data_IF_988487338069
#
_entry.id   IF_988487338069
#
_cell.length_a   1.000
_cell.length_b   1.000
_cell.length_c   1.000
_cell.angle_alpha   90.00
_cell.angle_beta   90.00
_cell.angle_gamma   90.00
#
_symmetry.space_group_name_H-M   'P 1'
#
loop_
_entity.id
_entity.type
_entity.pdbx_description
1 polymer ?
#
# COMPACT_ATOMS: atom_id res chain seq x y z
N UNK A 1 -18.35 -0.01 1.82
CA UNK A 1 -17.22 1.00 1.42
C UNK A 1 -17.63 1.80 -0.18
N UNK A 2 -16.99 2.80 -0.07
CA UNK A 2 -17.65 3.86 -1.50
C UNK A 2 -17.51 2.97 -2.92
N UNK A 3 -18.00 2.01 -3.00
CA UNK A 3 -18.60 1.54 -4.91
C UNK A 3 -19.92 1.15 -4.97
N UNK A 4 -20.55 2.69 -5.00
CA UNK A 4 -21.80 2.42 -5.46
C UNK A 4 -21.60 2.83 -6.98
N UNK A 5 -21.43 1.13 -7.66
CA UNK A 5 -21.69 1.21 -9.50
C UNK A 5 -20.67 0.77 -10.17
N UNK A 6 -20.28 -0.69 -10.05
CA UNK A 6 -19.12 -0.66 -10.91
C UNK A 6 -20.01 -0.71 -12.69
N UNK A 7 -19.97 0.11 -12.83
CA UNK A 7 -20.89 0.02 -14.71
C UNK A 7 -20.32 1.25 -15.71
N UNK A 8 -18.86 2.18 -15.01
CA UNK A 8 -17.70 2.57 -15.78
C UNK A 8 -16.40 2.69 -15.70
N UNK A 9 -16.00 1.45 -16.61
CA UNK A 9 -14.65 1.59 -16.87
C UNK A 9 -13.26 1.45 -15.55
N UNK A 10 -12.61 0.92 -14.71
CA UNK A 10 -12.36 0.75 -13.51
C UNK A 10 -11.27 1.94 -13.37
N UNK A 11 -10.20 2.46 -14.33
CA UNK A 11 -9.57 3.30 -14.41
C UNK A 11 -9.82 4.62 -13.95
N UNK A 12 -11.07 5.32 -14.53
CA UNK A 12 -11.20 6.67 -13.95
C UNK A 12 -12.37 7.00 -13.09
N UNK A 13 -12.53 5.94 -12.37
CA UNK A 13 -13.55 5.78 -11.04
C UNK A 13 -12.33 5.91 -10.16
N UNK A 14 -11.58 5.07 -10.20
CA UNK A 14 -10.48 4.75 -9.03
C UNK A 14 -10.02 6.25 -8.38
N UNK A 15 -9.29 6.82 -9.48
CA UNK A 15 -8.38 7.97 -9.56
C UNK A 15 -9.57 9.42 -8.35
N UNK A 16 -11.17 9.49 -8.94
CA UNK A 16 -12.54 10.25 -8.46
C UNK A 16 -12.32 9.97 -7.24
N UNK A 17 -12.62 9.06 -6.85
CA UNK A 17 -12.39 8.04 -5.24
C UNK A 17 -12.23 8.21 -4.18
N UNK A 18 -10.86 8.97 -4.51
CA UNK A 18 -10.27 9.10 -3.45
C UNK A 18 -10.15 10.72 -3.04
N UNK A 19 -11.04 11.57 -3.68
CA UNK A 19 -11.32 12.74 -3.38
C UNK A 19 -13.17 12.90 -3.25
N UNK A 20 -13.73 12.30 -3.76
CA UNK A 20 -15.29 12.14 -3.45
C UNK A 20 -15.71 11.23 -2.35
N UNK A 21 -14.98 10.07 -1.86
CA UNK A 21 -15.41 9.62 -0.81
C UNK A 21 -14.64 9.80 0.81
N UNK A 22 -15.52 10.46 1.20
CA UNK A 22 -14.63 10.65 3.03
C UNK A 22 -14.45 9.80 3.72
N UNK A 23 -14.51 8.48 3.49
CA UNK A 23 -14.22 7.42 4.15
C UNK A 23 -12.64 6.73 3.39
N UNK A 24 -12.95 6.80 2.21
CA UNK A 24 -11.58 6.84 1.74
C UNK A 24 -10.57 7.57 1.58
N UNK A 25 -10.77 8.70 1.64
CA UNK A 25 -10.05 9.99 1.74
C UNK A 25 -9.17 9.93 3.44
N UNK A 26 -9.89 9.63 4.30
CA UNK A 26 -9.31 9.44 5.95
C UNK A 26 -8.67 8.40 5.72
N UNK A 27 -8.92 7.34 5.11
CA UNK A 27 -7.97 5.71 5.15
C UNK A 27 -6.69 6.52 4.66
N UNK A 28 -6.44 7.53 3.23
CA UNK A 28 -5.71 7.14 2.81
C UNK A 28 -4.26 8.78 2.59
N UNK A 29 -4.79 9.39 3.81
CA UNK A 29 -4.24 10.07 5.05
C UNK A 29 -3.75 9.81 5.79
N UNK A 30 -4.90 8.75 6.46
CA UNK A 30 -3.87 8.38 7.62
C UNK A 30 -2.79 7.40 6.80
N UNK A 31 -2.82 6.56 6.10
CA UNK A 31 -1.42 6.16 5.93
C UNK A 31 -0.44 6.87 5.06
N UNK A 32 -0.70 8.26 4.50
CA UNK A 32 -0.16 8.95 3.65
C UNK A 32 1.03 9.66 5.13
N UNK A 33 0.41 9.97 6.49
CA UNK A 33 0.99 10.01 7.96
C UNK A 33 2.00 9.65 8.83
N UNK A 34 1.65 8.19 7.80
CA UNK A 34 2.13 6.91 8.54
C UNK A 34 3.59 7.14 7.68
N UNK A 35 3.78 7.30 6.47
CA UNK A 35 4.68 7.22 5.23
C UNK A 35 5.70 8.49 5.57
N UNK A 36 5.26 9.83 5.84
CA UNK A 36 5.82 10.92 5.56
C UNK A 36 6.23 10.95 7.56
N UNK A 37 5.66 10.02 8.15
CA UNK A 37 6.83 10.13 9.76
C UNK A 37 8.01 8.89 9.64
N UNK A 38 7.63 7.82 8.94
CA UNK A 38 8.45 6.61 9.23
C UNK A 38 9.58 7.22 8.00
N UNK A 39 9.28 7.62 7.06
CA UNK A 39 10.20 7.97 6.32
C UNK A 39 11.25 9.14 6.30
N UNK A 40 10.45 10.27 7.01
CA UNK A 40 11.28 11.67 7.10
C UNK A 40 11.14 12.47 5.80
N UNK A 41 10.18 11.89 5.12
CA UNK A 41 9.50 12.38 3.63
C UNK A 41 8.43 13.66 3.53
N UNK A 42 8.21 14.49 2.81
CA UNK A 42 6.76 14.75 2.56
C UNK A 42 6.26 14.81 1.14
N UNK A 43 4.96 13.96 1.76
CA UNK A 43 4.55 13.68 -0.01
C UNK A 43 3.01 14.67 -0.05
N UNK A 44 3.03 14.43 -1.20
CA UNK A 44 1.61 15.00 -1.82
C UNK A 44 0.53 14.06 -1.83
N UNK A 45 -0.70 14.60 -1.88
CA UNK A 45 -1.59 13.83 -1.99
C UNK A 45 -2.19 13.54 -2.79
N UNK A 46 -1.76 12.80 -4.21
CA UNK A 46 -1.53 12.40 -5.71
C UNK A 46 -2.27 11.05 -5.86
N UNK A 47 -3.41 11.58 -6.07
CA UNK A 47 -4.08 9.83 -6.59
C UNK A 47 -3.03 8.44 -6.99
N UNK A 48 -2.59 9.15 -8.07
CA UNK A 48 -1.32 8.67 -8.87
C UNK A 48 -0.23 7.51 -8.07
N UNK A 49 0.10 8.26 -6.58
CA UNK A 49 0.93 7.54 -6.09
C UNK A 49 0.17 6.74 -5.24
N UNK A 50 -0.82 7.09 -4.73
CA UNK A 50 -1.29 5.92 -3.62
C UNK A 50 -2.15 4.72 -4.27
N UNK A 51 -2.38 4.80 -5.69
CA UNK A 51 -2.97 3.69 -6.45
C UNK A 51 -2.36 3.16 -7.53
N UNK A 52 -1.54 3.82 -7.82
CA UNK A 52 -0.37 3.20 -8.77
C UNK A 52 0.83 3.53 -8.55
N UNK A 53 1.39 3.53 -7.23
CA UNK A 53 2.27 3.67 -6.84
C UNK A 53 3.75 4.17 -7.79
N UNK A 54 3.08 5.25 -8.61
CA UNK A 54 3.74 6.16 -9.44
C UNK A 54 4.78 7.09 -8.58
N UNK A 55 5.71 7.39 -8.73
CA UNK A 55 6.48 8.27 -7.89
C UNK A 55 8.05 8.68 -8.86
N UNK A 56 7.70 10.50 -8.92
CA UNK A 56 8.93 11.29 -9.69
C UNK A 56 10.09 11.55 -8.43
N UNK A 57 9.79 11.10 -7.21
CA UNK A 57 10.27 11.56 -5.78
C UNK A 57 11.78 11.57 -6.15
N UNK A 58 12.67 12.16 -5.61
CA UNK A 58 14.21 12.08 -5.31
C UNK A 58 14.51 11.84 -3.97
N UNK A 59 14.30 10.43 -4.09
CA UNK A 59 14.28 9.89 -2.59
C UNK A 59 15.29 8.73 -2.84
N UNK A 60 15.85 7.95 -1.47
CA UNK A 60 16.85 7.00 -1.77
C UNK A 60 16.23 5.45 -2.21
N UNK A 61 17.16 4.63 -2.37
CA UNK A 61 16.46 3.13 -2.91
C UNK A 61 15.36 2.84 -1.97
N UNK A 62 16.21 2.70 -0.91
CA UNK A 62 16.20 1.84 0.42
C UNK A 62 14.52 2.68 0.91
N UNK A 63 14.41 4.05 0.85
CA UNK A 63 13.21 4.77 1.05
C UNK A 63 12.01 4.70 0.09
N UNK A 64 12.61 4.26 -1.39
CA UNK A 64 11.84 4.11 -2.59
C UNK A 64 11.27 2.21 -2.17
N UNK A 65 11.73 1.31 -1.55
CA UNK A 65 11.15 0.17 -1.55
C UNK A 65 10.59 0.38 0.19
N UNK A 66 10.70 0.68 1.08
CA UNK A 66 10.06 1.46 1.69
C UNK A 66 8.50 2.01 1.49
N UNK A 67 8.49 2.73 0.65
CA UNK A 67 7.40 3.24 0.40
C UNK A 67 6.61 2.01 -0.37
N UNK A 68 7.08 1.69 -1.63
CA UNK A 68 6.11 0.71 -2.31
C UNK A 68 5.93 -0.45 -1.81
N UNK A 69 6.75 -1.04 -0.05
CA UNK A 69 5.74 -2.53 0.85
C UNK A 69 4.78 -1.11 1.22
N UNK A 70 4.55 -0.17 2.02
CA UNK A 70 3.80 0.45 2.77
C UNK A 70 2.33 0.67 1.56
N UNK A 71 2.99 1.10 0.57
CA UNK A 71 1.99 1.47 -0.39
C UNK A 71 1.26 0.34 -0.76
N UNK A 72 1.75 -1.09 -1.45
CA UNK A 72 1.13 -1.96 -1.82
C UNK A 72 0.61 -2.73 -0.99
N UNK A 73 1.02 -2.90 0.76
CA UNK A 73 0.51 -3.23 1.81
C UNK A 73 -1.09 -2.33 2.20
N UNK A 74 -1.10 -0.99 2.07
CA UNK A 74 -2.13 -0.28 1.75
C UNK A 74 -3.19 -0.47 1.01
N UNK A 75 -2.96 -1.13 -0.17
CA UNK A 75 -3.94 -1.27 -1.25
C UNK A 75 -4.44 -2.48 -1.00
N UNK A 76 -3.17 -3.36 -0.32
CA UNK A 76 -4.07 -4.94 -0.26
C UNK A 76 -4.90 -4.80 0.81
N UNK A 77 -4.92 -4.10 1.72
CA UNK A 77 -5.98 -3.94 3.12
C UNK A 77 -6.97 -3.36 2.52
N UNK A 78 -7.16 -2.12 1.72
CA UNK A 78 -8.24 -1.01 1.42
C UNK A 78 -8.98 -2.16 0.37
N UNK A 79 -7.86 -2.97 -0.66
CA UNK A 79 -8.91 -4.04 -1.08
C UNK A 79 -9.77 -4.86 -0.66
N UNK A 80 -8.88 -5.84 0.55
CA UNK A 80 -9.76 -6.96 1.79
C UNK A 80 -10.95 -5.99 2.34
N UNK A 81 -10.92 -4.70 2.76
CA UNK A 81 -12.26 -4.28 3.21
C UNK A 81 -13.36 -3.88 2.29
N UNK A 82 -13.27 -4.07 0.99
CA UNK A 82 -13.80 -3.20 -0.24
C UNK A 82 -15.83 -3.91 -0.35
N UNK A 83 -15.67 -4.91 0.15
CA UNK A 83 -17.22 -5.65 0.83
C UNK A 83 -17.45 -5.89 2.24
N UNK A 84 -16.33 -5.18 3.22
CA UNK A 84 -16.97 -4.70 4.74
C UNK A 84 -17.48 -3.68 5.02
N UNK A 85 -18.25 -3.37 5.83
CA UNK A 85 -18.87 -1.92 6.40
C UNK A 85 -17.51 -1.19 6.96
N UNK A 86 -17.05 -0.11 6.79
CA UNK A 86 -16.34 0.75 7.09
C UNK A 86 -15.18 0.74 6.05
N UNK A 87 -13.79 1.58 6.66
CA UNK A 87 -12.65 1.54 6.60
C UNK A 87 -12.00 0.91 6.78
N UNK A 88 -10.85 0.22 6.46
CA UNK A 88 -9.76 0.19 7.28
C UNK A 88 -8.96 1.04 8.30
N UNK A 89 -8.75 0.61 10.07
CA UNK A 89 -8.20 1.39 10.86
C UNK A 89 -6.82 1.26 11.10
N UNK A 90 -6.31 2.54 11.55
CA UNK A 90 -5.18 2.22 11.93
C UNK A 90 -4.09 1.10 12.86
N UNK A 91 -5.50 0.36 13.33
CA UNK A 91 -5.07 -0.86 13.77
C UNK A 91 -4.66 -1.78 12.84
N UNK A 92 -5.69 -2.10 11.88
CA UNK A 92 -5.47 -2.86 10.57
C UNK A 92 -4.35 -2.81 9.87
N UNK A 93 -3.98 -1.57 9.76
CA UNK A 93 -3.40 -1.46 8.69
C UNK A 93 -1.93 -1.62 9.84
N UNK A 94 -1.25 -1.10 10.99
CA UNK A 94 0.10 -1.74 11.34
C UNK A 94 0.07 -2.97 11.76
N UNK A 95 -1.15 -3.94 11.77
CA UNK A 95 -0.91 -5.81 11.82
C UNK A 95 -0.43 -6.00 10.48
N UNK A 96 -1.32 -5.46 9.54
CA UNK A 96 -1.23 -5.43 7.97
C UNK A 96 0.24 -5.79 7.79
N UNK A 97 0.75 -4.68 7.76
CA UNK A 97 2.52 -4.17 7.87
C UNK A 97 3.31 -5.54 8.31
N UNK A 98 2.87 -5.77 9.29
CA UNK A 98 3.55 -6.08 10.38
C UNK A 98 3.63 -7.91 9.82
N UNK A 99 2.20 -8.42 9.36
CA UNK A 99 2.23 -9.75 8.54
C UNK A 99 3.27 -9.55 6.91
N UNK A 100 2.87 -8.39 6.45
CA UNK A 100 3.78 -8.28 4.96
C UNK A 100 5.58 -8.38 5.54
N UNK A 101 5.88 -7.68 6.31
CA UNK A 101 7.39 -7.43 6.77
C UNK A 101 7.86 -9.48 7.31
N UNK A 102 6.81 -9.98 8.21
CA UNK A 102 6.83 -11.40 8.54
C UNK A 102 7.20 -12.31 6.95
N UNK A 103 6.14 -12.39 6.26
CA UNK A 103 6.36 -12.94 5.05
C UNK A 103 7.37 -12.64 4.10
N UNK A 104 7.88 -11.30 3.97
CA UNK A 104 8.96 -10.76 2.95
C UNK A 104 9.93 -11.78 3.72
N UNK A 105 10.33 -11.27 4.83
CA UNK A 105 11.52 -11.76 5.72
C UNK A 105 11.78 -13.40 5.66
N UNK A 106 10.47 -13.75 5.75
CA UNK A 106 10.59 -15.62 5.50
C UNK A 106 11.16 -16.07 4.32
N UNK A 107 10.26 -14.82 2.99
CA UNK A 107 10.50 -15.26 1.75
C UNK A 107 11.66 -15.24 1.46
N UNK A 108 12.79 -14.10 1.93
CA UNK A 108 13.73 -14.19 1.97
C UNK A 108 15.24 -15.99 2.35
N UNK A 109 14.62 -16.19 3.29
CA UNK A 109 15.02 -17.24 3.70
C UNK A 109 15.09 -18.44 3.03
N UNK A 110 13.80 -18.41 2.30
CA UNK A 110 13.36 -19.61 1.51
C UNK A 110 14.39 -19.30 0.26
N UNK A 111 14.37 -18.10 0.18
CA UNK A 111 15.24 -17.38 -1.94
C UNK A 111 16.63 -18.30 -1.45
N UNK A 112 17.41 -17.76 -0.49
CA UNK A 112 18.83 -18.56 -0.10
C UNK A 112 18.82 -19.62 -0.05
N UNK A 113 17.87 -20.39 0.49
CA UNK A 113 18.09 -21.73 0.71
C UNK A 113 17.94 -22.66 -0.42
N UNK A 114 16.90 -21.90 -1.39
CA UNK A 114 16.61 -22.27 -2.77
C UNK A 114 17.99 -22.12 -3.97
N UNK A 115 18.78 -20.82 -3.69
CA UNK A 115 19.61 -20.62 -4.58
C UNK A 115 20.67 -21.01 -4.29
N UNK A 116 21.10 -21.92 -2.82
CA UNK A 116 22.14 -22.59 -1.76
C UNK A 116 22.02 -24.06 -2.69
N UNK A 117 20.76 -24.89 -2.37
CA UNK A 117 20.27 -25.86 -3.55
C UNK A 117 20.41 -26.14 -5.04
N UNK A 118 20.43 -25.07 -5.29
CA UNK A 118 20.53 -25.13 -6.80
C UNK A 118 22.30 -25.05 -7.25
N UNK A 119 23.17 -24.48 -6.23
CA UNK A 119 24.38 -24.37 -6.37
C UNK A 119 25.13 -25.76 -5.90
N UNK A 120 24.54 -25.82 -4.96
CA UNK A 120 24.78 -27.60 -5.04
C UNK A 120 24.61 -29.11 -5.65
N UNK A 121 23.57 -28.53 -6.84
CA UNK A 121 23.29 -29.27 -8.10
C UNK A 121 24.58 -29.27 -9.15
#
# INVERSE_FOLDING_TARGET
MCVKRADKGLAVIVLKELQTCKEANIYWRMVKLFIERSLKIKLEFRPELFLLNITDMNISHDQKYALHHVIVTARILYAQFWKKPGAPTERNFFEKIRECIEIDRLSGYLKGDYEETIKRR
#
